data_IF_442262544181
#
_entry.id   IF_442262544181
#
_cell.length_a   1.000
_cell.length_b   1.000
_cell.length_c   1.000
_cell.angle_alpha   90.00
_cell.angle_beta   90.00
_cell.angle_gamma   90.00
#
_symmetry.space_group_name_H-M   'P 1'
#
loop_
_entity.id
_entity.type
_entity.pdbx_description
1 polymer ?
#
# COMPACT_ATOMS: atom_id res chain seq x y z
N UNK A 1 -84.94 -18.41 -16.79
CA UNK A 1 -83.85 -19.11 -16.86
C UNK A 1 -83.47 -19.21 -18.29
N UNK A 2 -81.86 -19.22 -18.70
CA UNK A 2 -80.63 -18.79 -17.25
C UNK A 2 -79.92 -18.00 -17.29
N UNK A 3 -79.34 -16.85 -16.46
CA UNK A 3 -78.05 -16.38 -16.43
C UNK A 3 -76.81 -17.29 -16.40
N UNK A 4 -75.95 -16.22 -16.74
CA UNK A 4 -74.90 -16.29 -16.93
C UNK A 4 -73.99 -15.47 -17.34
N UNK A 5 -73.49 -14.76 -15.48
CA UNK A 5 -72.25 -14.17 -15.12
C UNK A 5 -71.08 -13.63 -16.68
N UNK A 6 -70.76 -12.16 -16.11
CA UNK A 6 -69.98 -11.67 -16.95
C UNK A 6 -68.56 -11.43 -16.10
N UNK A 7 -67.74 -12.23 -16.18
CA UNK A 7 -66.75 -12.23 -15.52
C UNK A 7 -65.55 -10.34 -15.50
N UNK A 8 -65.77 -9.75 -14.11
CA UNK A 8 -65.06 -9.27 -14.72
C UNK A 8 -63.34 -9.26 -13.94
N UNK A 9 -62.40 -9.38 -14.95
CA UNK A 9 -60.89 -9.13 -14.79
C UNK A 9 -61.13 -7.99 -14.27
N UNK A 10 -60.66 -7.56 -12.75
CA UNK A 10 -59.81 -6.19 -12.29
C UNK A 10 -58.50 -6.79 -12.08
N UNK A 11 -57.73 -5.76 -13.51
CA UNK A 11 -56.45 -6.06 -13.96
C UNK A 11 -55.90 -4.90 -12.66
N UNK A 12 -54.91 -5.40 -11.85
CA UNK A 12 -54.65 -4.73 -11.08
C UNK A 12 -53.20 -4.46 -11.49
N UNK A 13 -53.00 -3.06 -11.41
CA UNK A 13 -51.53 -2.43 -12.05
C UNK A 13 -50.89 -2.45 -10.93
N UNK A 14 -49.37 -3.29 -10.45
CA UNK A 14 -48.13 -3.23 -9.61
C UNK A 14 -47.35 -2.16 -10.04
N UNK A 15 -47.53 -0.41 -9.80
CA UNK A 15 -46.58 -0.05 -9.98
C UNK A 15 -45.51 -0.50 -9.32
N UNK A 16 -44.64 -1.23 -9.80
CA UNK A 16 -42.75 -1.27 -9.44
C UNK A 16 -41.89 0.11 -8.90
N UNK A 17 -42.34 0.82 -8.07
CA UNK A 17 -41.63 1.49 -7.38
C UNK A 17 -39.94 0.89 -7.40
N UNK A 18 -39.44 1.32 -8.95
CA UNK A 18 -37.81 1.12 -8.82
C UNK A 18 -37.18 1.97 -7.90
N UNK A 19 -36.88 1.61 -6.75
CA UNK A 19 -35.50 2.22 -5.94
C UNK A 19 -34.51 2.14 -6.63
N UNK A 20 -33.96 3.54 -7.45
CA UNK A 20 -32.68 3.86 -7.63
C UNK A 20 -31.68 3.46 -6.33
N UNK A 21 -31.03 2.29 -6.63
CA UNK A 21 -29.87 2.09 -5.57
C UNK A 21 -28.99 3.08 -5.67
N UNK A 22 -28.25 3.76 -4.15
CA UNK A 22 -27.57 4.55 -4.66
C UNK A 22 -26.32 4.11 -5.05
N UNK A 23 -25.73 4.78 -5.74
CA UNK A 23 -24.16 4.62 -6.54
C UNK A 23 -23.60 3.82 -5.51
N UNK A 24 -22.85 3.27 -5.30
CA UNK A 24 -22.22 2.47 -4.93
C UNK A 24 -20.73 3.20 -4.97
N UNK A 25 -20.20 4.44 -3.50
CA UNK A 25 -18.73 4.53 -4.12
C UNK A 25 -18.30 3.25 -3.97
N UNK A 26 -17.19 3.52 -5.20
CA UNK A 26 -15.85 1.92 -5.65
C UNK A 26 -14.83 2.79 -4.76
N UNK A 27 -14.67 1.67 -4.03
CA UNK A 27 -13.51 1.84 -2.85
C UNK A 27 -12.45 1.20 -4.02
N UNK A 28 -11.45 2.25 -4.38
CA UNK A 28 -9.85 2.01 -4.55
C UNK A 28 -9.10 0.47 -3.85
N UNK A 29 -8.44 -0.81 -3.86
CA UNK A 29 -8.42 -1.76 -3.73
C UNK A 29 -6.63 -1.76 -3.87
N UNK A 30 -5.95 -2.33 -2.71
CA UNK A 30 -4.15 -2.24 -2.97
C UNK A 30 -4.22 -3.47 -4.15
N UNK A 31 -4.85 -4.18 -4.58
CA UNK A 31 -4.70 -4.88 -5.73
C UNK A 31 -4.78 -3.72 -6.71
N UNK A 32 -5.55 -3.15 -6.95
CA UNK A 32 -5.63 -2.13 -7.86
C UNK A 32 -4.07 -1.80 -9.28
N UNK A 33 -3.12 -2.10 -8.19
CA UNK A 33 -1.67 -1.63 -8.66
C UNK A 33 -1.09 -2.59 -7.93
N UNK A 34 -0.17 -3.64 -9.32
CA UNK A 34 1.15 -4.02 -8.62
C UNK A 34 2.02 -4.16 -9.06
N UNK A 35 3.44 -4.63 -8.43
CA UNK A 35 4.66 -4.04 -8.93
C UNK A 35 5.20 -5.29 -8.89
N UNK A 36 6.79 -5.44 -9.79
CA UNK A 36 7.43 -6.55 -9.41
C UNK A 36 8.69 -5.85 -10.42
N UNK A 37 10.08 -6.64 -9.71
CA UNK A 37 11.13 -6.25 -10.18
C UNK A 37 12.07 -7.65 -11.14
N UNK A 38 11.55 -8.24 -11.94
CA UNK A 38 11.89 -9.52 -12.82
C UNK A 38 13.05 -10.11 -11.86
N UNK A 39 13.30 -11.23 -11.79
CA UNK A 39 12.84 -12.66 -11.88
C UNK A 39 11.91 -12.48 -10.60
N UNK A 40 11.67 -11.15 -9.94
CA UNK A 40 10.66 -11.63 -8.57
C UNK A 40 9.04 -11.71 -9.04
N UNK A 41 8.32 -11.85 -8.43
CA UNK A 41 6.51 -12.13 -8.74
C UNK A 41 6.13 -10.86 -8.42
N UNK A 42 5.11 -10.10 -9.11
CA UNK A 42 4.63 -8.84 -8.70
C UNK A 42 3.83 -8.91 -7.31
N UNK A 43 3.83 -7.95 -6.43
CA UNK A 43 3.17 -7.27 -5.39
C UNK A 43 2.26 -6.81 -5.55
N UNK A 44 1.46 -6.68 -4.89
CA UNK A 44 0.57 -5.77 -4.60
C UNK A 44 0.82 -4.63 -3.99
N UNK A 45 0.03 -3.79 -3.67
CA UNK A 45 0.35 -2.64 -2.99
C UNK A 45 0.24 -2.65 -1.22
N UNK A 46 0.98 -2.24 -0.62
CA UNK A 46 1.12 -1.81 0.56
C UNK A 46 -0.48 -1.85 1.84
N UNK A 47 -0.67 -0.11 0.57
CA UNK A 47 -1.25 0.61 1.38
C UNK A 47 -2.23 1.21 -0.04
N UNK A 48 -3.56 1.80 0.33
CA UNK A 48 -3.98 2.40 -0.82
C UNK A 48 -4.89 3.85 -0.42
N UNK A 49 -4.95 4.77 -0.92
CA UNK A 49 -5.79 5.95 -0.37
C UNK A 49 -6.36 6.45 -2.12
N UNK A 50 -7.17 6.89 -1.70
CA UNK A 50 -8.25 7.85 -2.79
C UNK A 50 -8.50 9.31 -2.10
N UNK A 51 -7.67 10.50 -2.90
CA UNK A 51 -7.94 11.47 -2.48
C UNK A 51 -8.59 12.26 -3.72
N UNK A 52 -9.58 13.13 -3.59
CA UNK A 52 -9.89 14.45 -4.51
C UNK A 52 -8.79 15.36 -4.77
N UNK A 53 -8.99 16.21 -5.96
CA UNK A 53 -8.65 17.44 -6.34
C UNK A 53 -6.81 16.70 -7.44
N UNK A 54 -5.74 17.00 -7.23
CA UNK A 54 -4.52 16.74 -7.80
C UNK A 54 -3.39 16.25 -6.64
N UNK A 55 -2.72 15.38 -7.06
CA UNK A 55 -1.45 15.31 -6.32
C UNK A 55 -0.08 16.09 -6.02
N UNK A 56 -0.21 16.55 -4.93
CA UNK A 56 1.41 17.47 -5.39
C UNK A 56 2.31 16.83 -4.05
N UNK A 57 3.46 16.85 -3.69
CA UNK A 57 4.33 16.84 -2.67
C UNK A 57 3.68 17.22 -1.55
N UNK A 58 2.71 18.52 -1.53
CA UNK A 58 2.38 18.85 0.28
C UNK A 58 1.58 17.60 0.64
N UNK A 59 0.62 17.55 -0.64
CA UNK A 59 -0.91 16.66 -0.61
C UNK A 59 -0.36 14.99 -0.13
N UNK A 60 1.02 14.71 -0.77
CA UNK A 60 1.26 13.48 -0.49
C UNK A 60 1.73 13.23 1.32
N UNK A 61 2.72 14.55 1.51
CA UNK A 61 3.31 14.46 2.55
C UNK A 61 1.97 14.26 4.05
N UNK A 62 0.99 15.07 3.28
CA UNK A 62 -0.47 15.39 4.42
C UNK A 62 -0.97 13.72 4.43
N UNK A 63 -0.77 13.21 4.06
CA UNK A 63 -1.30 11.79 3.97
C UNK A 63 -1.14 10.76 5.67
N UNK A 64 -1.84 10.46 5.64
CA UNK A 64 -1.85 9.27 7.16
C UNK A 64 -1.82 8.17 7.18
N UNK A 65 -1.57 7.51 8.54
CA UNK A 65 -1.57 5.97 8.42
C UNK A 65 0.00 5.62 8.16
N UNK A 66 -0.22 4.45 7.14
CA UNK A 66 0.77 3.86 6.55
C UNK A 66 1.88 4.87 5.39
N UNK A 67 1.19 6.43 5.02
CA UNK A 67 1.77 7.23 4.12
C UNK A 67 2.30 8.21 4.90
N UNK A 68 2.27 8.19 6.95
CA UNK A 68 3.12 9.51 7.50
C UNK A 68 4.35 8.84 7.68
N UNK A 69 4.66 9.92 8.32
CA UNK A 69 6.54 9.60 8.86
C UNK A 69 7.28 10.40 7.69
N UNK A 70 8.51 9.97 7.55
CA UNK A 70 9.63 10.52 6.35
C UNK A 70 9.21 11.22 5.38
N UNK A 71 9.26 12.49 4.99
CA UNK A 71 8.64 13.27 3.81
C UNK A 71 8.84 12.63 2.58
N UNK A 72 7.75 12.52 1.82
CA UNK A 72 7.89 11.81 0.43
C UNK A 72 9.00 12.66 -0.28
N UNK A 73 9.53 12.61 -1.31
CA UNK A 73 9.92 13.33 -2.18
C UNK A 73 9.40 13.08 -3.84
N UNK A 74 9.13 13.78 -4.85
CA UNK A 74 8.94 13.74 -6.20
C UNK A 74 9.84 13.03 -6.24
N UNK A 75 9.76 11.56 -7.29
CA UNK A 75 10.80 11.59 -8.58
C UNK A 75 10.54 11.89 -9.41
N UNK A 76 9.50 11.44 -10.45
CA UNK A 76 8.84 11.61 -11.58
C UNK A 76 7.68 11.40 -11.51
N UNK A 77 7.09 12.22 -13.20
CA UNK A 77 5.61 11.69 -13.29
C UNK A 77 5.44 11.79 -15.21
N UNK A 78 4.67 11.40 -15.61
CA UNK A 78 4.72 10.91 -16.70
C UNK A 78 4.34 12.54 -17.78
N UNK A 79 4.05 13.00 -17.07
CA UNK A 79 3.60 14.77 -17.79
C UNK A 79 4.74 15.53 -17.19
N UNK A 80 5.69 15.27 -16.44
CA UNK A 80 6.60 15.95 -16.08
C UNK A 80 8.70 15.23 -16.16
N UNK A 81 9.02 15.81 -15.73
CA UNK A 81 10.47 15.37 -15.47
C UNK A 81 11.15 14.85 -14.45
N UNK A 82 12.22 13.62 -14.46
CA UNK A 82 12.79 12.92 -13.40
C UNK A 82 13.36 13.89 -12.84
N UNK A 83 13.39 13.38 -11.01
CA UNK A 83 14.31 14.46 -10.52
C UNK A 83 15.70 13.66 -9.76
N UNK A 84 16.50 13.60 -9.27
CA UNK A 84 18.08 12.83 -8.84
C UNK A 84 17.33 12.59 -7.69
N UNK A 85 17.36 11.52 -6.66
CA UNK A 85 17.37 11.29 -5.17
C UNK A 85 18.16 10.62 -4.55
N UNK A 86 18.71 10.96 -3.58
CA UNK A 86 20.03 10.01 -3.26
C UNK A 86 20.65 9.79 -4.43
N UNK A 87 21.47 10.34 -4.93
CA UNK A 87 22.10 9.88 -6.61
C UNK A 87 21.77 8.55 -7.62
N UNK A 88 20.54 8.73 -7.17
CA UNK A 88 19.55 8.00 -8.35
C UNK A 88 18.70 8.72 -9.30
N UNK A 89 18.50 8.54 -9.99
CA UNK A 89 17.41 8.90 -11.38
C UNK A 89 16.42 7.89 -11.83
N UNK A 90 15.18 7.99 -11.48
CA UNK A 90 13.61 7.19 -11.70
C UNK A 90 13.29 7.93 -12.74
N UNK A 91 12.67 7.20 -13.95
CA UNK A 91 12.51 7.19 -14.64
C UNK A 91 10.80 6.59 -14.83
N UNK A 92 9.69 7.23 -14.91
CA UNK A 92 8.13 6.66 -14.88
C UNK A 92 7.24 6.46 -16.24
N UNK A 93 7.11 5.74 -16.77
CA UNK A 93 5.86 5.21 -17.92
C UNK A 93 4.56 4.85 -17.63
N UNK A 94 3.98 5.00 -18.14
CA UNK A 94 2.28 4.62 -18.19
C UNK A 94 1.24 4.16 -19.26
N UNK A 95 0.80 3.27 -19.06
CA UNK A 95 -0.71 3.66 -20.27
C UNK A 95 -1.46 4.62 -19.80
N UNK A 96 -0.88 6.13 -20.28
CA UNK A 96 -1.68 6.95 -20.60
C UNK A 96 -3.19 6.94 -21.20
N UNK A 97 -4.41 7.50 -20.67
CA UNK A 97 -5.84 7.55 -21.35
C UNK A 97 -6.45 6.52 -21.01
N UNK A 98 -5.91 5.46 -20.42
CA UNK A 98 -6.53 3.89 -20.12
C UNK A 98 -6.80 3.97 -18.95
N UNK A 99 -7.83 2.82 -18.67
CA UNK A 99 -8.52 2.66 -17.85
C UNK A 99 -7.66 1.90 -16.27
N UNK A 100 -6.83 1.14 -17.30
CA UNK A 100 -6.25 0.33 -16.60
C UNK A 100 -4.79 -0.77 -17.48
N UNK A 101 -3.67 -0.45 -17.27
CA UNK A 101 -2.62 -0.82 -17.86
C UNK A 101 -1.11 -1.28 -17.33
N UNK A 102 -0.22 -1.41 -18.21
CA UNK A 102 1.43 -1.44 -17.93
C UNK A 102 1.51 0.06 -17.45
N UNK A 103 2.78 -0.45 -16.12
CA UNK A 103 3.55 1.19 -16.08
C UNK A 103 5.18 0.22 -16.06
N UNK A 104 6.32 1.13 -16.13
CA UNK A 104 7.45 1.00 -15.64
C UNK A 104 8.02 1.91 -15.21
N UNK A 105 9.25 0.99 -14.35
CA UNK A 105 9.74 2.36 -13.21
C UNK A 105 11.46 1.65 -13.89
N UNK A 106 12.00 2.50 -14.33
CA UNK A 106 13.48 2.36 -15.22
C UNK A 106 14.48 3.34 -13.66
N UNK A 107 15.58 3.04 -13.43
CA UNK A 107 16.66 3.81 -12.37
C UNK A 107 17.53 3.65 -12.81
N UNK A 108 18.56 4.46 -12.50
CA UNK A 108 19.76 4.68 -12.77
C UNK A 108 20.99 5.55 -11.89
N UNK A 109 21.96 4.91 -11.29
CA UNK A 109 22.91 6.19 -11.47
C UNK A 109 23.86 5.58 -9.93
N UNK A 110 24.72 6.59 -9.70
CA UNK A 110 25.76 5.94 -8.21
C UNK A 110 25.12 5.34 -7.29
N UNK A 111 24.12 6.19 -6.43
CA UNK A 111 23.37 6.08 -5.59
C UNK A 111 22.83 4.59 -5.03
N UNK A 112 23.09 3.31 -6.29
CA UNK A 112 22.70 2.64 -6.11
C UNK A 112 23.71 1.46 -5.08
N UNK A 113 23.24 0.01 -4.35
CA UNK A 113 21.84 0.15 -4.44
C UNK A 113 21.44 0.88 -3.17
N UNK A 114 20.27 0.58 -3.23
CA UNK A 114 18.85 1.70 -2.68
C UNK A 114 17.93 1.07 -1.79
N UNK A 115 17.56 0.96 -0.96
CA UNK A 115 16.35 0.43 -0.04
C UNK A 115 15.47 1.52 0.16
N UNK A 116 14.23 1.58 -0.60
CA UNK A 116 13.54 3.07 -0.22
C UNK A 116 11.85 1.77 -0.64
N UNK A 117 10.96 3.31 0.39
CA UNK A 117 9.25 3.12 0.07
C UNK A 117 9.40 4.00 -0.87
N UNK A 118 8.57 3.81 -1.56
CA UNK A 118 7.61 4.53 -2.94
C UNK A 118 6.01 4.02 -2.80
N UNK A 119 5.48 5.52 -3.43
CA UNK A 119 4.11 5.47 -3.81
C UNK A 119 3.99 5.54 -4.98
N UNK A 120 3.18 4.83 -6.22
CA UNK A 120 2.54 5.25 -7.07
C UNK A 120 1.48 5.48 -7.33
N UNK A 121 1.50 6.80 -8.24
CA UNK A 121 0.39 7.79 -8.17
C UNK A 121 -0.35 7.87 -9.59
N UNK A 122 -1.54 7.71 -9.37
CA UNK A 122 -2.70 7.19 -10.34
C UNK A 122 -3.60 9.04 -10.33
N UNK A 123 -3.42 9.82 -11.41
CA UNK A 123 -4.38 10.58 -11.53
C UNK A 123 -5.43 10.46 -12.64
N UNK A 124 -6.55 10.50 -12.50
CA UNK A 124 -8.10 10.15 -13.12
C UNK A 124 -8.94 11.42 -12.82
N UNK A 125 -9.76 11.94 -14.19
CA UNK A 125 -10.49 13.06 -13.49
C UNK A 125 -10.55 13.78 -12.61
N UNK A 126 -11.56 13.91 -11.69
CA UNK A 126 -11.17 15.00 -10.41
C UNK A 126 -10.26 14.33 -9.30
N UNK A 127 -9.93 12.85 -8.81
CA UNK A 127 -9.43 12.45 -8.38
C UNK A 127 -7.92 11.87 -8.42
N UNK A 128 -6.92 11.36 -7.43
CA UNK A 128 -5.87 10.69 -7.37
C UNK A 128 -5.58 9.30 -6.31
N UNK A 129 -5.11 8.48 -6.56
CA UNK A 129 -4.94 7.03 -5.89
C UNK A 129 -3.55 6.92 -5.66
N UNK A 130 -3.07 7.15 -4.21
CA UNK A 130 -1.80 6.63 -3.64
C UNK A 130 -1.47 5.13 -3.84
N UNK A 131 -1.01 4.78 -4.05
CA UNK A 131 -0.26 3.26 -3.44
C UNK A 131 1.24 2.82 -3.35
N UNK A 132 1.10 2.67 -1.77
CA UNK A 132 2.13 2.78 -1.53
C UNK A 132 3.01 0.96 -1.40
N UNK A 133 4.52 1.18 -1.65
CA UNK A 133 4.90 -0.02 -1.41
C UNK A 133 6.31 0.29 -0.93
N UNK A 134 6.41 -0.59 0.42
CA UNK A 134 7.54 -0.37 1.52
C UNK A 134 8.86 -1.60 1.21
N UNK A 135 9.61 -0.99 1.23
CA UNK A 135 11.21 -1.86 1.97
C UNK A 135 11.73 -2.22 0.22
N UNK A 136 11.34 -1.80 -0.72
CA UNK A 136 11.97 -1.72 -1.90
C UNK A 136 13.48 -1.58 -2.82
N UNK A 137 14.07 -3.02 -2.98
CA UNK A 137 15.82 -2.57 -2.87
C UNK A 137 15.64 -2.73 -4.52
N UNK A 138 16.50 -1.44 -5.02
CA UNK A 138 16.88 -1.33 -6.39
C UNK A 138 18.16 -1.20 -6.41
N UNK A 139 18.49 -2.35 -7.27
CA UNK A 139 19.63 -3.02 -7.92
C UNK A 139 20.69 -1.88 -8.87
N UNK A 140 21.75 -2.24 -9.16
CA UNK A 140 22.30 -2.02 -10.70
C UNK A 140 21.71 -2.71 -11.36
N UNK A 141 21.28 -3.98 -11.16
CA UNK A 141 21.36 -4.87 -12.57
C UNK A 141 20.35 -6.13 -11.55
N UNK A 142 18.74 -6.48 -12.20
CA UNK A 142 17.89 -5.40 -12.94
C UNK A 142 17.98 -3.85 -12.34
N UNK A 143 17.72 -2.99 -13.95
CA UNK A 143 17.40 -1.25 -13.19
C UNK A 143 15.94 -1.19 -13.53
N UNK A 144 15.37 -2.09 -14.09
CA UNK A 144 13.78 -1.86 -14.58
C UNK A 144 12.87 -2.33 -13.69
N UNK A 145 12.09 -2.19 -13.28
CA UNK A 145 10.86 -2.93 -12.49
C UNK A 145 8.87 -2.44 -13.71
N UNK A 146 8.44 -3.21 -13.26
CA UNK A 146 6.95 -3.05 -14.35
C UNK A 146 5.80 -3.71 -13.09
N UNK A 147 4.92 -3.32 -13.63
CA UNK A 147 3.60 -3.15 -12.73
C UNK A 147 2.40 -3.19 -13.97
N UNK A 148 1.34 -3.45 -13.21
CA UNK A 148 -0.31 -2.95 -13.95
C UNK A 148 -1.25 -1.86 -12.92
N UNK A 149 -1.64 -1.32 -13.00
CA UNK A 149 -3.00 -0.34 -12.58
C UNK A 149 -4.09 -0.45 -13.15
N UNK A 150 -5.24 -0.67 -12.19
CA UNK A 150 -6.68 -0.30 -12.54
C UNK A 150 -7.34 1.15 -11.77
N UNK A 151 -7.82 1.72 -12.67
CA UNK A 151 -8.39 2.72 -12.07
C UNK A 151 -10.11 2.25 -11.70
N UNK A 152 -10.65 2.54 -10.39
CA UNK A 152 -11.82 1.72 -10.00
C UNK A 152 -12.59 2.80 -10.16
N UNK A 153 -12.78 3.90 -9.29
CA UNK A 153 -13.45 4.66 -9.17
C UNK A 153 -14.09 5.54 -10.59
N UNK A 154 -15.24 6.83 -10.05
CA UNK A 154 -16.13 7.29 -11.28
C UNK A 154 -15.63 8.85 -10.73
N UNK A 155 -15.90 9.29 -12.69
CA UNK A 155 -15.66 10.75 -12.43
C UNK A 155 -16.99 10.93 -12.22
N UNK A 156 -17.76 12.41 -12.22
CA UNK A 156 -18.56 13.00 -12.01
C UNK A 156 -19.74 12.60 -13.22
N UNK A 157 -19.29 12.51 -14.14
CA UNK A 157 -20.33 11.73 -15.40
C UNK A 157 -20.42 10.02 -14.65
N UNK A 158 -20.26 9.29 -13.92
CA UNK A 158 -20.66 8.05 -13.30
C UNK A 158 -19.43 7.09 -14.27
N UNK A 159 -18.75 7.53 -15.06
CA UNK A 159 -17.74 6.67 -15.83
C UNK A 159 -16.71 6.14 -15.10
N UNK A 160 -15.92 5.07 -15.12
CA UNK A 160 -14.26 5.36 -15.19
C UNK A 160 -13.78 5.91 -16.17
N UNK A 161 -12.69 7.11 -15.34
CA UNK A 161 -12.13 7.40 -16.19
C UNK A 161 -10.30 7.27 -16.63
N UNK A 162 -10.17 7.25 -17.81
CA UNK A 162 -8.63 6.76 -18.20
C UNK A 162 -7.68 7.39 -17.15
N UNK A 163 -6.54 7.15 -16.76
CA UNK A 163 -5.64 7.76 -16.39
C UNK A 163 -4.96 8.96 -17.31
N UNK A 164 -5.03 10.02 -16.51
CA UNK A 164 -4.63 11.64 -16.95
C UNK A 164 -3.15 11.79 -17.01
N UNK A 165 -2.31 10.99 -15.81
CA UNK A 165 -1.12 11.56 -15.36
C UNK A 165 -1.10 9.95 -14.54
N UNK A 166 0.48 9.65 -14.09
CA UNK A 166 1.09 9.05 -12.98
C UNK A 166 2.13 9.95 -12.49
N UNK A 167 2.87 9.48 -10.81
CA UNK A 167 3.97 9.78 -10.30
C UNK A 167 4.67 8.82 -9.45
N UNK A 168 5.56 9.08 -9.38
CA UNK A 168 6.34 7.62 -8.32
C UNK A 168 6.85 9.16 -7.05
N UNK A 169 6.85 8.73 -6.05
CA UNK A 169 7.23 9.88 -4.75
C UNK A 169 8.23 8.07 -4.13
N UNK A 170 9.06 9.05 -3.59
CA UNK A 170 9.63 8.02 -2.83
C UNK A 170 10.61 8.74 -1.37
N UNK A 171 10.69 8.09 -0.67
CA UNK A 171 11.47 8.35 0.73
C UNK A 171 12.87 7.00 1.14
N UNK A 172 13.77 7.76 1.80
CA UNK A 172 14.44 6.36 2.33
C UNK A 172 13.60 5.43 3.34
N UNK A 173 13.26 4.03 3.16
CA UNK A 173 13.29 3.21 4.38
C UNK A 173 14.31 3.62 5.22
N UNK A 174 13.49 4.75 6.59
CA UNK A 174 14.08 4.80 7.77
C UNK A 174 13.24 3.51 8.66
N UNK A 175 14.37 2.84 9.56
CA UNK A 175 13.83 1.94 10.39
C UNK A 175 11.99 2.18 10.47
N UNK A 176 11.16 1.01 10.00
CA UNK A 176 9.43 1.53 10.15
C UNK A 176 9.21 2.15 11.92
N UNK A 177 8.71 3.11 11.76
CA UNK A 177 8.17 3.43 13.05
C UNK A 177 7.71 2.04 13.55
N UNK A 178 7.90 1.76 14.30
CA UNK A 178 7.62 0.28 15.27
C UNK A 178 6.74 0.59 15.82
N UNK A 179 5.13 0.84 16.00
CA UNK A 179 4.23 0.58 16.93
C UNK A 179 4.95 -0.57 17.94
N UNK A 180 5.93 -0.89 17.90
CA UNK A 180 5.98 -1.56 19.23
C UNK A 180 6.66 0.08 19.92
N UNK A 181 6.07 0.14 21.32
CA UNK A 181 6.94 1.30 22.53
C UNK A 181 8.30 0.49 22.33
N UNK A 182 9.13 1.31 22.79
CA UNK A 182 10.41 1.18 23.02
C UNK A 182 10.57 -0.12 23.83
N UNK A 183 11.33 -2.01 22.94
CA UNK A 183 11.31 -2.40 23.92
C UNK A 183 12.63 -2.13 24.95
N UNK A 184 12.32 -1.60 25.93
CA UNK A 184 12.84 -1.73 27.24
C UNK A 184 13.93 -3.31 26.88
N UNK A 185 14.89 -3.08 26.95
CA UNK A 185 15.50 -4.26 27.06
C UNK A 185 14.80 -4.69 28.46
N UNK A 186 14.53 -6.01 28.61
CA UNK A 186 14.13 -5.97 30.53
C UNK A 186 16.00 -5.83 31.31
N UNK A 187 15.02 -4.95 32.35
CA UNK A 187 16.65 -4.75 32.79
C UNK A 187 17.20 -6.00 33.59
N UNK A 188 18.88 -5.97 33.18
CA UNK A 188 19.18 -7.07 33.66
C UNK A 188 19.28 -7.12 35.11
N UNK A 189 17.93 -7.99 35.62
CA UNK A 189 17.75 -8.39 36.71
C UNK A 189 18.79 -8.84 37.69
N UNK A 190 19.60 -8.47 38.27
CA UNK A 190 20.66 -8.67 38.92
C UNK A 190 20.14 -10.02 39.88
N UNK A 191 20.76 -11.53 39.14
CA UNK A 191 20.05 -12.57 40.06
C UNK A 191 20.61 -12.56 41.02
N UNK A 192 19.16 -12.86 41.78
CA UNK A 192 19.79 -12.14 43.21
C UNK A 192 20.81 -13.88 43.98
N UNK A 193 21.64 -13.37 44.32
CA UNK A 193 22.99 -14.22 45.16
C UNK A 193 22.86 -15.56 45.46
N UNK A 194 21.26 -15.42 45.94
CA UNK A 194 20.57 -16.95 46.21
C UNK A 194 20.22 -18.56 45.03
N UNK A 195 20.24 -17.97 44.12
CA UNK A 195 20.55 -19.01 43.28
C UNK A 195 21.97 -19.40 43.08
N UNK A 196 23.13 -18.59 43.05
CA UNK A 196 24.49 -18.89 43.04
C UNK A 196 24.66 -19.85 44.21
N UNK A 197 23.90 -19.35 46.02
CA UNK A 197 24.15 -20.20 46.76
C UNK A 197 23.61 -21.33 47.09
N UNK A 198 22.05 -21.76 46.26
CA UNK A 198 21.34 -23.07 45.98
C UNK A 198 22.31 -24.22 45.13
N UNK A 199 23.67 -23.43 44.13
CA UNK A 199 24.29 -24.20 43.14
C UNK A 199 25.25 -24.88 44.19
N UNK A 200 26.04 -24.08 44.82
CA UNK A 200 27.00 -24.43 45.34
C UNK A 200 26.42 -25.49 46.87
N UNK A 201 25.28 -24.93 47.28
CA UNK A 201 25.24 -25.74 48.22
C UNK A 201 24.53 -27.45 48.10
N UNK A 202 24.34 -27.31 46.58
CA UNK A 202 23.82 -28.92 46.88
C UNK A 202 25.62 -29.76 46.24
N UNK A 203 26.48 -29.13 45.95
CA UNK A 203 27.77 -29.85 45.19
C UNK A 203 28.26 -30.02 47.23
N UNK A 204 28.16 -29.21 48.15
CA UNK A 204 28.29 -29.50 49.01
C UNK A 204 28.16 -30.62 49.83
N UNK A 205 26.66 -31.21 49.82
CA UNK A 205 26.19 -32.33 50.06
C UNK A 205 26.40 -33.65 49.35
N UNK A 206 26.64 -33.27 48.18
CA UNK A 206 26.97 -34.69 47.32
C UNK A 206 28.75 -35.28 47.50
N UNK A 207 29.37 -34.35 48.58
CA UNK A 207 30.60 -34.90 49.35
C UNK A 207 30.99 -35.35 50.62
N UNK A 208 29.77 -35.46 51.22
CA UNK A 208 29.15 -35.89 52.62
C UNK A 208 28.40 -37.05 52.38
N UNK A 209 28.54 -38.08 51.24
CA UNK A 209 28.27 -39.71 51.07
C UNK A 209 29.52 -40.53 50.85
N UNK A 210 30.64 -40.46 51.48
CA UNK A 210 31.51 -41.57 51.55
C UNK A 210 32.80 -41.62 52.69
N UNK A 211 31.82 -42.22 53.57
CA UNK A 211 33.08 -42.91 55.03
C UNK A 211 32.30 -43.44 56.05
N UNK A 212 32.02 -44.71 55.85
CA UNK A 212 32.03 -45.80 56.58
C UNK A 212 32.19 -45.63 58.12
#
# INVERSE_FOLDING_TARGET
>A
MWYSTRKLLKTMAATALLAAAPATSWAIAITDVSFAIPPAAAVNADAAILQPGNHNEADINALAGLFAGDPWSLLDKTDEGSSVFNGVTFELTADVDAQGGDWELSWSGPGLPLTMDFIFVTKAANDWAAYLFQDIEFLSSPNVGEGTFTITWLNNGGKVPGLSHAGIYGRIAGDPPRDDPPQDDPPEVPVPGTLMLLGLGLLGLARRRRTS
#
